data_IF_533772890419
#
_entry.id   IF_533772890419
#
_cell.length_a   1.000
_cell.length_b   1.000
_cell.length_c   1.000
_cell.angle_alpha   90.00
_cell.angle_beta   90.00
_cell.angle_gamma   90.00
#
_symmetry.space_group_name_H-M   'P 1'
#
loop_
_entity.id
_entity.type
_entity.pdbx_description
1 polymer ?
#
# COMPACT_ATOMS: atom_id res chain seq x y z
N UNK A 1 29.87 -4.03 -24.03
CA UNK A 1 28.83 -2.94 -23.25
C UNK A 1 27.12 -3.59 -23.61
N UNK A 2 26.83 -4.48 -22.37
CA UNK A 2 25.46 -4.66 -22.65
C UNK A 2 24.53 -5.25 -21.00
N UNK A 3 24.58 -4.08 -20.58
CA UNK A 3 24.31 -4.30 -19.10
C UNK A 3 23.04 -3.31 -19.09
N UNK A 4 22.87 -2.72 -19.91
CA UNK A 4 21.90 -1.66 -19.96
C UNK A 4 20.34 -1.89 -20.26
N UNK A 5 19.96 -2.78 -21.06
CA UNK A 5 18.95 -3.31 -21.70
C UNK A 5 18.48 -4.22 -19.82
N UNK A 6 19.41 -5.27 -19.38
CA UNK A 6 18.79 -6.17 -18.04
C UNK A 6 18.79 -5.10 -16.86
N UNK A 7 19.55 -3.97 -16.94
CA UNK A 7 19.68 -3.22 -15.75
C UNK A 7 18.18 -2.71 -15.88
N UNK A 8 17.81 -1.80 -17.54
CA UNK A 8 16.46 -1.28 -17.37
C UNK A 8 15.42 -2.04 -16.64
N UNK A 9 15.43 -3.48 -17.37
CA UNK A 9 14.07 -4.11 -17.27
C UNK A 9 13.97 -4.95 -15.48
N UNK A 10 15.48 -4.96 -14.70
CA UNK A 10 15.21 -5.31 -13.58
C UNK A 10 14.58 -4.26 -12.57
N UNK A 11 14.96 -2.92 -12.63
CA UNK A 11 14.47 -1.40 -12.15
C UNK A 11 12.75 -1.20 -12.64
N UNK A 12 12.74 -1.32 -13.53
CA UNK A 12 11.23 -1.63 -13.68
C UNK A 12 10.24 -2.29 -13.12
N UNK A 13 10.78 -3.99 -13.36
CA UNK A 13 10.03 -4.84 -12.85
C UNK A 13 10.21 -4.76 -10.90
N UNK A 14 11.23 -4.52 -10.26
CA UNK A 14 10.98 -3.95 -9.28
C UNK A 14 10.39 -2.96 -8.61
N UNK A 15 10.43 -1.67 -9.35
CA UNK A 15 9.72 -0.48 -9.26
C UNK A 15 8.24 -1.02 -9.32
N UNK A 16 7.64 -1.96 -10.43
CA UNK A 16 5.75 -2.28 -9.96
C UNK A 16 6.38 -3.31 -9.12
N UNK A 17 6.89 -3.70 -8.76
CA UNK A 17 6.61 -5.08 -7.92
C UNK A 17 6.46 -4.35 -6.09
N UNK A 18 7.34 -3.54 -5.82
CA UNK A 18 7.62 -2.73 -4.52
C UNK A 18 6.76 -1.66 -4.47
N UNK A 19 6.69 -0.73 -5.39
CA UNK A 19 5.63 0.17 -6.00
C UNK A 19 3.93 -0.24 -6.01
N UNK A 20 3.97 -1.25 -6.64
CA UNK A 20 2.87 -1.22 -7.37
C UNK A 20 2.04 -2.73 -6.35
N UNK A 21 2.79 -3.97 -6.48
CA UNK A 21 2.08 -4.74 -6.31
C UNK A 21 2.37 -5.30 -4.82
N UNK A 22 3.26 -4.94 -4.13
CA UNK A 22 3.04 -4.51 -2.31
C UNK A 22 2.13 -3.83 -2.36
N UNK A 23 2.14 -2.26 -2.02
CA UNK A 23 1.27 -1.35 -1.81
C UNK A 23 -0.51 -2.10 -2.13
N UNK A 24 -0.74 -2.63 -3.06
CA UNK A 24 -1.93 -3.19 -3.26
C UNK A 24 -2.04 -4.11 -2.51
N UNK A 25 -1.31 -5.26 -2.41
CA UNK A 25 -1.48 -6.71 -1.44
C UNK A 25 -1.91 -6.42 -0.47
N UNK A 26 -1.00 -5.61 0.18
CA UNK A 26 -1.04 -5.07 1.26
C UNK A 26 -1.82 -4.40 1.62
N UNK A 27 -2.95 -3.51 1.35
CA UNK A 27 -3.73 -2.71 1.05
C UNK A 27 -5.06 -3.53 1.14
N UNK A 28 -5.14 -4.67 0.05
CA UNK A 28 -6.13 -5.28 0.13
C UNK A 28 -6.47 -6.26 1.07
N UNK A 29 -5.44 -6.65 1.78
CA UNK A 29 -4.97 -7.72 2.54
C UNK A 29 -5.58 -7.11 4.04
N UNK A 30 -4.89 -5.85 4.30
CA UNK A 30 -5.15 -4.94 5.21
C UNK A 30 -7.02 -4.57 5.55
N UNK A 31 -7.19 -4.27 4.39
CA UNK A 31 -8.83 -3.80 4.16
C UNK A 31 -9.82 -5.25 4.88
N UNK A 32 -9.42 -6.49 4.35
CA UNK A 32 -9.73 -7.69 4.47
C UNK A 32 -9.51 -8.13 6.31
N UNK A 33 -8.64 -8.23 6.35
CA UNK A 33 -8.62 -8.66 8.09
C UNK A 33 -8.71 -7.95 8.97
N UNK A 34 -8.31 -6.23 8.82
CA UNK A 34 -8.46 -5.12 9.67
C UNK A 34 -8.72 -3.80 9.22
N UNK A 35 -10.31 -3.71 8.55
CA UNK A 35 -10.66 -2.79 7.80
C UNK A 35 -10.33 -1.27 8.65
N UNK A 36 -10.96 -1.87 10.24
CA UNK A 36 -11.17 -0.51 10.95
C UNK A 36 -9.46 0.11 11.51
N UNK A 37 -8.74 -0.70 11.27
CA UNK A 37 -7.03 0.04 11.12
C UNK A 37 -6.90 0.79 9.85
N UNK A 38 -6.67 -0.19 8.80
CA UNK A 38 -6.31 0.09 7.81
C UNK A 38 -6.86 1.33 7.27
N UNK A 39 -8.70 1.61 7.58
CA UNK A 39 -8.98 3.33 7.77
C UNK A 39 -8.52 3.95 8.53
N UNK A 40 -7.81 3.69 9.97
CA UNK A 40 -6.77 4.71 10.48
C UNK A 40 -7.85 4.83 12.25
N UNK A 41 -8.94 3.77 12.02
CA UNK A 41 -9.00 3.45 13.50
C UNK A 41 -9.90 4.71 14.17
N UNK A 42 -10.47 5.36 13.12
CA UNK A 42 -11.38 6.88 13.93
C UNK A 42 -12.18 6.78 14.92
N UNK A 43 -12.01 7.71 15.60
CA UNK A 43 -13.21 7.92 16.43
C UNK A 43 -14.38 9.09 16.62
N UNK A 44 -15.89 8.45 16.30
CA UNK A 44 -16.88 9.46 16.26
C UNK A 44 -17.59 9.46 16.57
N UNK A 45 -17.83 10.58 17.39
CA UNK A 45 -18.50 11.67 18.52
C UNK A 45 -19.81 12.31 17.72
N UNK A 46 -20.86 12.36 17.85
CA UNK A 46 -21.97 12.90 17.51
C UNK A 46 -21.61 12.40 15.67
N UNK A 47 -21.55 11.94 15.09
CA UNK A 47 -21.53 11.61 13.59
C UNK A 47 -19.85 11.77 12.94
N UNK A 48 -19.46 13.18 13.83
CA UNK A 48 -18.30 13.76 13.60
C UNK A 48 -16.80 12.62 13.72
N UNK A 49 -16.00 12.90 12.80
CA UNK A 49 -14.22 12.25 13.24
C UNK A 49 -14.01 13.62 14.14
N UNK A 50 -13.77 12.93 15.43
CA UNK A 50 -13.32 13.65 16.61
C UNK A 50 -11.47 13.19 16.73
N UNK A 51 -10.69 12.14 15.97
CA UNK A 51 -9.60 11.48 16.19
C UNK A 51 -9.75 9.85 15.48
N UNK A 52 -8.51 9.46 15.90
CA UNK A 52 -7.95 8.10 15.84
C UNK A 52 -7.24 7.47 17.06
N UNK A 53 -7.68 6.63 17.36
CA UNK A 53 -6.86 5.47 18.13
C UNK A 53 -6.03 5.00 18.28
#
# INVERSE_FOLDING_TARGET
>A
MSFIRPAVVLFILLTLLTGGVYPLLTTALGQWWFPQQANGSLVRIDGEVRGSR
#
